data_IF_282958937316
#
_entry.id   IF_282958937316
#
_cell.length_a   1.000
_cell.length_b   1.000
_cell.length_c   1.000
_cell.angle_alpha   90.00
_cell.angle_beta   90.00
_cell.angle_gamma   90.00
#
_symmetry.space_group_name_H-M   'P 1'
#
loop_
_entity.id
_entity.type
_entity.pdbx_description
1 polymer ?
#
# COMPACT_ATOMS: atom_id res chain seq x y z
N UNK A 1 -3.27 19.75 8.53
CA UNK A 1 -2.59 19.80 7.06
C UNK A 1 -2.20 17.89 6.86
N UNK A 2 -1.05 17.41 7.41
CA UNK A 2 -0.22 16.14 7.63
C UNK A 2 -1.75 15.10 6.41
N UNK A 3 -3.18 14.97 7.54
CA UNK A 3 -3.68 14.03 6.78
C UNK A 3 -4.00 14.20 5.54
N UNK A 4 -4.64 15.76 4.83
CA UNK A 4 -4.78 16.12 3.64
C UNK A 4 -3.48 15.68 2.59
N UNK A 5 -1.82 15.74 3.33
CA UNK A 5 -1.16 15.77 2.37
C UNK A 5 -1.46 13.60 1.83
N UNK A 6 -1.39 13.22 3.22
CA UNK A 6 -1.01 11.81 3.21
C UNK A 6 -2.18 11.30 2.12
N UNK A 7 -3.15 11.33 2.04
CA UNK A 7 -4.48 10.71 1.51
C UNK A 7 -4.17 11.70 0.43
N UNK A 8 -3.29 12.94 -0.37
CA UNK A 8 -3.06 12.99 -1.32
C UNK A 8 -2.36 12.12 -2.29
N UNK A 9 -1.66 11.95 -1.64
CA UNK A 9 -0.30 10.47 -2.51
C UNK A 9 -1.32 8.88 -2.29
N UNK A 10 -2.34 9.07 -1.76
CA UNK A 10 -2.36 7.50 -2.45
C UNK A 10 -2.86 7.09 -3.28
N UNK A 11 -2.62 6.62 -3.99
CA UNK A 11 -2.51 5.72 -5.23
C UNK A 11 -2.01 7.11 -6.20
N UNK A 12 -1.40 8.21 -6.29
CA UNK A 12 -0.31 9.05 -7.21
C UNK A 12 0.38 7.97 -7.98
N UNK A 13 0.34 8.19 -9.21
CA UNK A 13 1.58 8.19 -9.50
C UNK A 13 2.84 8.96 -9.08
N UNK A 14 3.75 8.66 -7.92
CA UNK A 14 4.89 9.39 -7.20
C UNK A 14 5.91 9.53 -8.64
N UNK A 15 6.23 8.79 -9.37
CA UNK A 15 7.30 9.61 -10.30
C UNK A 15 6.95 9.99 -11.39
N UNK A 16 5.60 9.75 -11.51
CA UNK A 16 4.88 11.25 -12.48
C UNK A 16 5.06 12.75 -11.93
N UNK A 17 4.23 12.62 -10.95
CA UNK A 17 4.55 13.79 -10.10
C UNK A 17 5.92 14.89 -9.84
N UNK A 18 6.82 13.50 -9.26
CA UNK A 18 8.12 14.05 -9.03
C UNK A 18 9.10 14.87 -10.63
N UNK A 19 8.41 14.17 -11.36
CA UNK A 19 8.67 13.94 -13.18
C UNK A 19 8.38 15.32 -12.93
N UNK A 20 6.94 15.84 -13.15
CA UNK A 20 6.03 16.87 -13.42
C UNK A 20 6.83 17.79 -13.10
N UNK A 21 7.00 18.21 -11.37
CA UNK A 21 7.32 18.94 -10.56
C UNK A 21 9.19 19.53 -10.90
N UNK A 22 9.92 18.47 -11.14
CA UNK A 22 11.22 18.50 -11.49
C UNK A 22 10.99 19.83 -13.19
N UNK A 23 10.46 18.77 -13.71
CA UNK A 23 10.09 19.89 -15.21
C UNK A 23 9.65 21.33 -15.25
N UNK A 24 8.84 21.09 -14.63
CA UNK A 24 8.00 22.60 -14.26
C UNK A 24 8.77 23.67 -13.05
N UNK A 25 9.85 23.18 -12.60
CA UNK A 25 11.16 24.11 -11.84
C UNK A 25 12.47 24.33 -13.11
N UNK A 26 12.49 23.44 -14.29
CA UNK A 26 13.43 24.01 -15.51
C UNK A 26 12.77 24.66 -15.99
N UNK A 27 13.44 25.96 -16.01
CA UNK A 27 13.62 27.53 -16.33
C UNK A 27 13.87 27.68 -17.73
N UNK A 28 15.04 26.38 -17.93
CA UNK A 28 16.02 26.65 -19.39
C UNK A 28 15.67 26.29 -20.27
N UNK A 29 14.67 25.53 -20.37
CA UNK A 29 13.94 24.72 -21.51
C UNK A 29 15.18 23.48 -22.41
N UNK A 30 15.82 23.19 -21.56
CA UNK A 30 17.05 21.63 -22.31
C UNK A 30 15.72 20.48 -22.09
N UNK A 31 16.68 19.67 -22.99
CA UNK A 31 15.67 18.74 -22.91
C UNK A 31 16.39 17.24 -22.15
N UNK A 32 15.95 16.78 -21.16
CA UNK A 32 16.20 15.99 -20.01
C UNK A 32 15.55 14.37 -20.21
N UNK A 33 16.74 13.61 -20.54
CA UNK A 33 15.74 12.11 -20.06
C UNK A 33 15.26 12.10 -18.47
N UNK A 34 14.33 11.51 -18.21
CA UNK A 34 14.19 11.23 -17.05
C UNK A 34 14.55 9.38 -16.37
N UNK A 35 15.07 9.58 -15.85
CA UNK A 35 15.49 8.28 -14.50
C UNK A 35 14.91 8.20 -13.66
N UNK A 36 14.05 6.71 -13.49
CA UNK A 36 13.06 6.48 -12.29
C UNK A 36 13.96 5.39 -11.21
N UNK A 37 14.18 5.16 -10.56
CA UNK A 37 14.81 4.58 -9.46
C UNK A 37 13.54 4.05 -8.18
N UNK A 38 13.70 2.88 -7.86
CA UNK A 38 12.74 2.27 -7.07
C UNK A 38 13.59 1.86 -6.03
N UNK A 39 14.00 2.38 -4.42
CA UNK A 39 14.61 1.92 -3.58
C UNK A 39 13.98 1.37 -2.20
N UNK A 40 14.14 -0.43 -1.87
CA UNK A 40 13.52 -0.86 -1.13
C UNK A 40 14.16 0.03 0.19
N UNK A 41 13.15 0.23 1.25
CA UNK A 41 13.91 0.84 2.42
C UNK A 41 12.95 -0.12 3.33
N UNK A 42 13.33 0.36 4.93
CA UNK A 42 12.62 -0.49 5.65
C UNK A 42 11.07 -0.32 5.60
N UNK A 43 10.04 -0.81 5.54
CA UNK A 43 8.81 -0.73 4.99
C UNK A 43 8.44 -0.27 3.97
N UNK A 44 9.13 0.15 3.35
CA UNK A 44 8.51 0.98 1.86
C UNK A 44 9.32 1.30 0.71
N UNK A 45 9.11 1.69 -0.34
CA UNK A 45 9.68 1.98 -1.22
C UNK A 45 9.73 3.68 -1.78
N UNK A 46 11.57 3.58 -1.66
CA UNK A 46 11.53 5.37 -1.85
C UNK A 46 11.53 5.17 -3.47
N UNK A 47 10.59 6.18 -4.54
CA UNK A 47 10.89 6.29 -5.55
C UNK A 47 11.93 7.98 -5.91
N UNK A 48 12.94 7.70 -6.26
CA UNK A 48 13.77 8.57 -6.87
C UNK A 48 13.49 8.79 -8.42
N UNK A 49 13.55 10.20 -8.61
CA UNK A 49 13.55 10.88 -10.16
C UNK A 49 14.76 11.66 -10.45
N UNK A 50 15.50 11.36 -11.52
CA UNK A 50 16.82 12.26 -11.56
C UNK A 50 16.37 12.39 -13.31
N UNK A 51 16.36 13.88 -13.42
CA UNK A 51 17.08 14.43 -14.80
C UNK A 51 18.49 14.45 -15.43
N UNK A 52 18.63 13.52 -16.34
CA UNK A 52 19.89 13.58 -17.12
C UNK A 52 19.83 14.97 -18.30
N UNK A 53 21.03 15.47 -18.18
CA UNK A 53 21.95 16.72 -18.94
C UNK A 53 21.75 15.65 -20.29
N UNK A 54 21.60 16.03 -21.54
CA UNK A 54 22.31 15.72 -22.99
C UNK A 54 23.29 14.58 -23.12
N UNK A 55 24.21 15.18 -22.03
CA UNK A 55 25.75 14.08 -21.88
C UNK A 55 25.62 13.01 -20.99
N UNK A 56 24.43 12.38 -20.56
CA UNK A 56 24.21 11.58 -19.67
C UNK A 56 24.30 11.72 -17.91
N UNK A 57 25.17 13.41 -17.94
CA UNK A 57 25.24 13.23 -16.49
C UNK A 57 23.87 13.92 -15.18
N UNK A 58 24.20 13.73 -14.24
CA UNK A 58 23.12 13.84 -13.35
C UNK A 58 22.89 15.56 -13.27
N UNK A 59 21.28 15.99 -13.31
CA UNK A 59 21.22 17.13 -13.39
C UNK A 59 20.71 17.82 -12.65
N UNK A 60 19.24 17.21 -11.91
CA UNK A 60 18.49 17.50 -11.11
C UNK A 60 17.56 16.30 -10.66
N UNK A 61 17.50 16.01 -9.20
CA UNK A 61 16.52 14.93 -8.61
C UNK A 61 15.82 15.40 -7.61
N UNK A 62 14.68 14.72 -7.27
CA UNK A 62 13.76 14.57 -6.18
C UNK A 62 12.81 13.04 -6.07
N UNK A 63 12.89 12.86 -4.78
CA UNK A 63 12.77 11.49 -4.50
C UNK A 63 11.66 11.43 -2.86
N UNK A 64 10.58 10.52 -3.18
CA UNK A 64 9.54 10.11 -2.00
C UNK A 64 9.11 8.89 -1.57
N UNK A 65 8.71 8.65 -0.83
CA UNK A 65 8.39 7.62 -0.18
C UNK A 65 7.21 7.12 -0.05
N UNK A 66 6.58 5.98 -0.37
CA UNK A 66 5.21 5.50 -0.82
C UNK A 66 4.25 5.07 0.17
N UNK A 67 4.79 5.33 1.26
CA UNK A 67 3.99 4.97 2.51
C UNK A 67 3.21 5.60 3.03
N UNK A 68 2.36 6.64 2.23
CA UNK A 68 1.51 7.27 2.81
C UNK A 68 0.46 6.67 3.13
N UNK A 69 -0.04 5.43 2.98
CA UNK A 69 -1.71 5.04 2.82
C UNK A 69 -1.46 4.81 4.47
N UNK A 70 0.21 3.88 4.64
CA UNK A 70 -0.31 3.90 5.96
C UNK A 70 -0.11 4.97 6.72
N UNK A 71 0.63 5.79 6.58
CA UNK A 71 0.32 7.41 7.21
C UNK A 71 -0.84 7.54 7.77
N UNK A 72 -1.72 8.04 6.59
CA UNK A 72 -2.74 8.17 6.51
C UNK A 72 -4.16 7.57 7.39
N UNK A 73 -3.70 6.13 7.24
CA UNK A 73 -4.42 5.28 8.26
C UNK A 73 -4.01 5.38 9.81
N UNK A 74 -2.94 5.75 10.54
CA UNK A 74 -2.15 6.22 11.36
C UNK A 74 -2.93 7.71 11.54
N UNK A 75 -2.90 8.75 10.96
CA UNK A 75 -3.52 9.25 11.26
C UNK A 75 -5.02 9.66 11.30
N UNK A 76 -6.29 8.92 10.64
CA UNK A 76 -7.07 8.85 11.07
C UNK A 76 -7.22 7.98 12.22
N UNK A 77 -6.80 7.06 12.49
CA UNK A 77 -6.83 6.15 13.98
C UNK A 77 -7.01 7.24 15.24
N UNK A 78 -5.95 7.48 15.14
CA UNK A 78 -5.22 8.93 15.77
C UNK A 78 -6.41 10.35 16.23
N UNK A 79 -7.15 10.37 14.91
CA UNK A 79 -8.12 11.58 15.05
C UNK A 79 -9.33 10.79 15.27
N UNK A 80 -9.27 9.28 15.46
CA UNK A 80 -10.81 8.79 15.86
C UNK A 80 -11.38 8.64 14.81
N UNK A 81 -11.30 8.95 13.38
CA UNK A 81 -11.72 8.83 12.15
C UNK A 81 -11.74 6.98 11.65
N UNK A 82 -12.91 6.45 12.06
CA UNK A 82 -13.27 5.06 11.60
C UNK A 82 -12.86 4.99 9.58
N UNK A 83 -11.96 4.57 9.29
CA UNK A 83 -12.19 4.16 7.88
C UNK A 83 -12.44 3.11 7.55
N UNK A 84 -13.58 3.04 6.38
CA UNK A 84 -13.80 1.40 6.16
C UNK A 84 -13.42 0.25 5.62
N UNK A 85 -13.58 -0.91 6.42
CA UNK A 85 -13.00 -2.33 6.05
C UNK A 85 -12.02 -2.42 4.40
N UNK A 86 -13.40 -1.94 3.58
CA UNK A 86 -12.43 -1.81 1.78
C UNK A 86 -11.86 -0.93 1.79
N UNK A 87 -11.66 0.32 2.05
CA UNK A 87 -10.78 1.29 1.88
C UNK A 87 -9.48 1.22 2.52
N UNK A 88 -9.17 0.48 3.43
CA UNK A 88 -8.12 0.07 4.45
C UNK A 88 -7.72 -1.59 3.60
N UNK A 89 -8.45 -2.14 3.01
CA UNK A 89 -8.07 -3.37 1.89
C UNK A 89 -7.72 -2.63 0.79
N UNK A 90 -8.03 -1.71 0.09
CA UNK A 90 -7.79 -0.76 -1.26
C UNK A 90 -6.30 -0.28 -0.97
N UNK A 91 -5.86 0.03 0.23
CA UNK A 91 -4.44 0.31 0.67
C UNK A 91 -3.56 -0.77 0.62
N UNK A 92 -3.67 -1.61 1.46
CA UNK A 92 -3.17 -2.75 1.65
C UNK A 92 -2.83 -3.35 0.11
N UNK A 93 -3.71 -3.64 -0.86
CA UNK A 93 -3.42 -4.22 -2.11
C UNK A 93 -2.79 -3.77 -2.92
N UNK A 94 -2.81 -1.93 -2.74
CA UNK A 94 -2.50 -1.20 -3.93
C UNK A 94 -0.33 -1.22 -3.39
N UNK A 95 -0.07 -1.37 -2.36
CA UNK A 95 1.84 -1.72 -2.70
C UNK A 95 1.70 -2.87 -2.95
N UNK A 96 0.88 -3.92 -3.24
CA UNK A 96 0.84 -4.97 -4.00
C UNK A 96 1.67 -6.25 -3.63
N UNK A 97 2.36 -5.26 -2.06
CA UNK A 97 3.54 -6.17 -1.17
C UNK A 97 3.12 -6.53 0.57
N UNK A 98 3.07 -8.06 0.53
CA UNK A 98 2.63 -8.10 2.56
C UNK A 98 3.57 -7.47 3.37
N UNK A 99 4.36 -7.09 3.22
CA UNK A 99 5.54 -6.82 3.94
C UNK A 99 5.74 -4.88 4.00
N UNK A 100 5.34 -4.37 2.89
CA UNK A 100 5.22 -3.00 2.93
C UNK A 100 4.34 -2.35 4.31
N UNK A 101 4.47 -1.42 4.74
CA UNK A 101 4.08 -0.88 5.61
C UNK A 101 2.65 -0.29 5.10
N UNK A 102 2.52 0.22 4.08
CA UNK A 102 0.71 -0.14 3.45
C UNK A 102 -0.24 -0.54 4.02
N UNK A 103 0.20 -1.97 3.94
CA UNK A 103 -0.34 -3.21 4.57
C UNK A 103 -0.74 -3.88 5.54
N UNK A 104 0.95 -3.58 5.99
CA UNK A 104 1.05 -3.92 7.68
C UNK A 104 0.03 -2.96 8.31
N UNK A 105 -0.06 -1.64 8.13
CA UNK A 105 -0.74 -0.94 9.37
C UNK A 105 -2.31 -1.05 9.23
N UNK A 106 -2.66 -1.33 7.80
CA UNK A 106 -3.90 -1.53 7.22
C UNK A 106 -4.79 -2.96 7.92
N UNK A 107 -3.43 -3.78 7.87
CA UNK A 107 -3.90 -5.28 8.42
C UNK A 107 -4.10 -5.22 10.38
N UNK A 108 -2.98 -4.07 10.67
CA UNK A 108 -3.06 -3.68 12.28
C UNK A 108 -4.13 -2.89 12.97
N UNK A 109 -4.78 -2.04 11.70
CA UNK A 109 -5.95 -1.09 12.11
C UNK A 109 -7.29 -1.97 12.01
N UNK A 110 -7.29 -2.74 10.81
CA UNK A 110 -8.44 -3.38 11.05
C UNK A 110 -8.26 -4.77 12.11
N UNK A 111 -7.69 -5.22 12.22
CA UNK A 111 -7.28 -6.10 13.62
C UNK A 111 -7.60 -5.62 15.38
N UNK A 112 -7.04 -4.09 15.36
CA UNK A 112 -7.56 -3.49 16.64
C UNK A 112 -8.64 -3.23 16.59
N UNK A 113 -10.04 -3.26 15.89
CA UNK A 113 -11.13 -3.18 16.04
C UNK A 113 -11.91 -3.83 17.02
N UNK A 114 -11.07 -5.39 16.89
CA UNK A 114 -11.59 -6.72 17.43
C UNK A 114 -13.01 -6.67 17.41
N UNK A 115 -13.69 -6.93 15.98
CA UNK A 115 -15.43 -6.54 15.55
C UNK A 115 -15.72 -7.59 15.03
N UNK A 116 -16.89 -7.92 14.77
CA UNK A 116 -17.61 -9.03 13.91
C UNK A 116 -17.65 -8.35 12.46
N UNK A 117 -17.69 -6.57 12.16
CA UNK A 117 -18.04 -5.99 11.27
C UNK A 117 -16.15 -6.36 10.52
N UNK A 118 -15.56 -6.38 11.10
CA UNK A 118 -13.93 -7.05 10.33
C UNK A 118 -13.90 -8.23 10.13
N UNK A 119 -14.34 -9.80 10.95
CA UNK A 119 -14.44 -10.55 10.71
C UNK A 119 -15.11 -10.75 9.88
N UNK A 120 -16.24 -10.39 9.43
CA UNK A 120 -16.99 -10.89 8.23
C UNK A 120 -16.60 -10.49 6.81
N UNK A 121 -15.86 -9.27 6.45
CA UNK A 121 -15.23 -8.45 5.43
C UNK A 121 -14.08 -9.64 5.25
N UNK A 122 -13.26 -9.96 6.69
CA UNK A 122 -11.95 -10.32 6.16
C UNK A 122 -12.68 -11.97 5.70
N UNK A 123 -13.37 -12.55 6.37
CA UNK A 123 -13.48 -13.91 5.79
C UNK A 123 -14.21 -14.35 4.20
N UNK A 124 -14.96 -12.92 4.14
CA UNK A 124 -15.40 -12.66 2.61
C UNK A 124 -14.13 -12.53 1.56
N UNK A 125 -13.52 -11.75 1.89
CA UNK A 125 -12.06 -11.62 1.04
C UNK A 125 -10.95 -12.98 1.10
N UNK A 126 -11.34 -13.94 1.79
CA UNK A 126 -10.72 -15.03 1.50
C UNK A 126 -11.45 -16.13 0.60
N UNK A 127 -12.43 -15.59 0.26
CA UNK A 127 -12.84 -16.13 -0.77
C UNK A 127 -12.88 -15.50 -2.26
N UNK A 128 -12.12 -14.36 -2.45
CA UNK A 128 -11.44 -14.07 -3.83
C UNK A 128 -10.58 -14.53 -4.51
N UNK A 129 -10.79 -14.55 -5.53
CA UNK A 129 -9.83 -15.28 -6.82
C UNK A 129 -8.43 -14.76 -6.30
N UNK A 130 -8.23 -13.35 -6.31
CA UNK A 130 -7.39 -12.74 -6.11
C UNK A 130 -6.17 -12.88 -5.27
N UNK A 131 -5.29 -13.84 -5.47
CA UNK A 131 -4.17 -13.95 -3.87
C UNK A 131 -3.69 -13.24 -3.02
N UNK A 132 -3.88 -12.13 -3.66
CA UNK A 132 -3.51 -11.29 -2.67
C UNK A 132 -4.14 -10.56 -1.64
N UNK A 133 -5.83 -10.46 -2.11
CA UNK A 133 -7.07 -10.13 -1.07
C UNK A 133 -7.07 -11.48 -0.57
N UNK A 134 -7.39 -12.65 -0.96
CA UNK A 134 -6.84 -13.54 -0.06
C UNK A 134 -6.00 -13.43 1.32
N UNK A 135 -5.12 -13.24 0.69
CA UNK A 135 -3.70 -13.41 1.63
C UNK A 135 -3.81 -12.37 2.76
N UNK A 136 -4.45 -11.20 1.96
CA UNK A 136 -4.80 -10.19 3.64
C UNK A 136 -6.20 -10.56 4.21
N UNK A 137 -7.21 -11.53 3.74
CA UNK A 137 -8.34 -11.62 4.60
C UNK A 137 -7.54 -12.60 5.53
N UNK A 138 -6.51 -13.46 5.30
CA UNK A 138 -6.05 -14.47 6.25
C UNK A 138 -5.40 -13.99 7.13
N UNK A 139 -4.73 -12.97 7.23
CA UNK A 139 -3.69 -12.14 7.43
C UNK A 139 -4.51 -10.84 9.03
N UNK A 140 -5.33 -10.71 8.52
CA UNK A 140 -6.80 -10.04 9.34
C UNK A 140 -7.23 -10.67 10.18
N UNK A 141 -7.74 -12.46 9.91
CA UNK A 141 -8.22 -12.98 10.39
C UNK A 141 -7.06 -14.05 11.91
N UNK A 142 -5.96 -13.97 11.01
CA UNK A 142 -5.31 -14.37 12.07
C UNK A 142 -4.48 -13.37 13.01
N UNK A 143 -5.02 -12.13 12.88
CA UNK A 143 -4.46 -10.73 13.49
C UNK A 143 -5.86 -10.78 14.83
N UNK A 144 -6.81 -10.73 14.43
CA UNK A 144 -8.00 -10.56 15.02
C UNK A 144 -8.85 -11.22 16.31
N UNK A 145 -8.55 -10.64 17.37
CA UNK A 145 -8.30 -11.03 18.90
C UNK A 145 -10.15 -11.37 19.25
N UNK A 146 -10.17 -12.50 19.83
CA UNK A 146 -11.34 -12.75 19.82
C UNK A 146 -11.97 -13.86 19.25
N UNK A 147 -11.48 -13.67 17.72
CA UNK A 147 -12.48 -14.77 16.52
C UNK A 147 -11.71 -16.02 16.21
N UNK A 148 -10.74 -16.05 16.83
CA UNK A 148 -9.68 -17.42 16.73
C UNK A 148 -10.97 -18.66 16.42
N UNK A 149 -11.85 -19.20 17.22
CA UNK A 149 -12.79 -20.15 16.92
C UNK A 149 -13.29 -19.88 15.75
N UNK A 150 -14.02 -18.56 15.56
CA UNK A 150 -14.71 -18.99 14.46
C UNK A 150 -13.70 -18.54 12.73
N UNK A 151 -12.49 -18.08 13.23
CA UNK A 151 -11.46 -18.00 12.03
C UNK A 151 -10.17 -19.08 11.37
N UNK A 152 -10.25 -20.43 12.60
CA UNK A 152 -9.94 -21.27 12.02
C UNK A 152 -10.49 -22.33 10.94
N UNK A 153 -12.09 -22.22 11.11
CA UNK A 153 -12.46 -23.37 10.06
C UNK A 153 -12.26 -22.62 8.54
N UNK A 154 -11.95 -21.26 8.46
CA UNK A 154 -11.95 -20.43 7.30
C UNK A 154 -10.29 -20.55 6.50
N UNK A 155 -9.13 -20.30 7.85
CA UNK A 155 -8.10 -20.44 7.37
C UNK A 155 -7.33 -21.52 6.98
N UNK A 156 -8.44 -22.58 7.51
CA UNK A 156 -7.99 -24.01 6.91
C UNK A 156 -8.50 -24.56 5.72
N UNK A 157 -9.35 -24.11 5.57
CA UNK A 157 -10.43 -24.00 4.01
C UNK A 157 -9.43 -23.39 2.92
N UNK A 158 -8.76 -22.39 3.19
CA UNK A 158 -8.09 -21.71 2.79
C UNK A 158 -7.12 -22.33 2.22
N UNK A 159 -6.04 -23.06 3.20
CA UNK A 159 -5.08 -23.68 3.02
C UNK A 159 -5.20 -25.20 2.58
N UNK A 160 -6.17 -25.57 2.44
CA UNK A 160 -6.53 -26.53 1.95
C UNK A 160 -6.52 -26.58 0.39
N UNK A 161 -7.14 -24.99 -0.26
CA UNK A 161 -7.22 -25.12 -1.51
C UNK A 161 -5.99 -24.65 -2.10
N UNK A 162 -5.94 -26.00 -3.00
CA UNK A 162 -4.92 -26.26 -4.45
C UNK A 162 -4.00 -24.75 -4.72
N UNK A 163 -3.08 -24.16 -4.62
CA UNK A 163 -2.80 -23.46 -5.29
C UNK A 163 -2.78 -23.60 -6.75
N UNK A 164 -4.04 -22.86 -7.38
CA UNK A 164 -4.39 -22.61 -8.80
C UNK A 164 -3.10 -22.46 -9.44
N UNK A 165 -3.08 -23.13 -10.62
CA UNK A 165 -2.00 -23.62 -11.63
C UNK A 165 -1.49 -22.02 -11.90
N UNK A 166 -0.07 -21.41 -11.46
CA UNK A 166 0.72 -20.29 -11.92
C UNK A 166 0.45 -20.25 -13.37
N UNK A 167 -0.45 -18.94 -14.09
CA UNK A 167 -0.92 -18.62 -15.26
C UNK A 167 0.59 -18.60 -16.42
N UNK A 168 0.19 -18.70 -17.17
CA UNK A 168 0.90 -19.03 -18.54
C UNK A 168 1.81 -17.96 -18.71
#
# INVERSE_FOLDING_TARGET
>A
AALREARRWIGADIAAELRRGLVAGNEGGQTYEAVVRRVREDGGITVVVELLRENGAPGRGDDRQTGHAAIATLLEASLGLRTPAEELAARALRCGDPELDDWTTAVAELAGRADEETFVAAAGWCAYRDPLRRALGARVLGALPGFAPSALPVLRRLAAEPAGPAGP
#
